data_IF_849122544749
#
_entry.id   IF_849122544749
#
_cell.length_a   1.000
_cell.length_b   1.000
_cell.length_c   1.000
_cell.angle_alpha   90.00
_cell.angle_beta   90.00
_cell.angle_gamma   90.00
#
_symmetry.space_group_name_H-M   'P 1'
#
loop_
_entity.id
_entity.type
_entity.pdbx_description
1 polymer ?
#
# COMPACT_ATOMS: atom_id res chain seq x y z
N UNK A 1 26.22 6.33 33.97
CA UNK A 1 26.39 5.97 32.78
C UNK A 1 25.35 4.85 32.42
N UNK A 2 24.27 5.20 31.48
CA UNK A 2 23.15 4.66 31.10
C UNK A 2 23.57 3.76 30.17
N UNK A 3 23.52 2.39 30.57
CA UNK A 3 23.79 0.62 29.54
C UNK A 3 22.94 1.06 28.72
N UNK A 4 23.72 0.27 27.30
CA UNK A 4 22.44 -0.01 26.12
C UNK A 4 21.45 -1.33 26.00
N UNK A 5 21.37 -1.96 27.72
CA UNK A 5 20.15 -2.56 27.96
C UNK A 5 19.08 -1.80 28.07
N UNK A 6 19.43 -0.58 28.60
CA UNK A 6 18.17 0.63 29.25
C UNK A 6 17.66 1.16 28.08
N UNK A 7 18.41 1.36 27.37
CA UNK A 7 18.04 2.08 26.02
C UNK A 7 17.07 1.38 24.66
N UNK A 8 17.91 -0.28 24.65
CA UNK A 8 16.82 -0.56 23.85
C UNK A 8 15.79 -1.16 23.96
N UNK A 9 15.15 -1.57 25.13
CA UNK A 9 13.09 -2.33 25.25
C UNK A 9 12.81 -1.30 24.96
N UNK A 10 12.75 0.08 25.01
CA UNK A 10 12.00 1.37 24.02
C UNK A 10 11.69 1.53 23.04
N UNK A 11 12.26 0.79 22.31
CA UNK A 11 12.97 1.40 20.73
C UNK A 11 11.99 2.08 20.15
N UNK A 12 12.82 3.52 20.00
CA UNK A 12 12.26 5.16 20.05
C UNK A 12 12.83 5.86 19.14
N UNK A 13 12.41 6.94 18.62
CA UNK A 13 13.27 8.05 18.04
C UNK A 13 14.14 8.81 19.26
N UNK A 14 13.81 8.66 20.59
CA UNK A 14 14.63 9.25 21.65
C UNK A 14 15.70 8.64 21.54
N UNK A 15 15.13 7.46 22.21
CA UNK A 15 16.52 6.05 22.57
C UNK A 15 17.48 6.22 21.40
N UNK A 16 16.99 6.12 20.34
CA UNK A 16 18.08 6.46 19.19
C UNK A 16 19.04 7.22 19.32
N UNK A 17 18.58 8.53 19.27
CA UNK A 17 18.90 9.87 20.02
C UNK A 17 20.09 9.46 21.10
N UNK A 18 19.12 8.89 22.38
CA UNK A 18 20.65 8.29 23.37
C UNK A 18 21.77 7.55 22.86
N UNK A 19 21.01 6.60 22.36
CA UNK A 19 22.77 5.44 22.20
C UNK A 19 23.72 6.53 20.87
N UNK A 20 23.22 7.27 20.17
CA UNK A 20 24.13 8.10 19.59
C UNK A 20 24.96 8.42 20.45
N UNK A 21 24.55 8.66 21.61
CA UNK A 21 25.38 10.03 22.38
C UNK A 21 26.88 8.82 23.32
N UNK A 22 26.13 7.31 23.09
CA UNK A 22 27.40 6.56 23.67
C UNK A 22 28.66 6.51 22.81
N UNK A 23 29.91 5.64 23.23
CA UNK A 23 31.07 5.34 22.78
C UNK A 23 30.96 4.68 21.41
N UNK A 24 31.29 5.16 20.18
CA UNK A 24 31.30 4.01 19.22
C UNK A 24 31.34 2.81 19.64
N UNK A 25 32.69 2.54 19.87
CA UNK A 25 33.23 1.38 20.08
C UNK A 25 32.77 0.20 20.95
N UNK A 26 32.28 0.87 22.20
CA UNK A 26 31.18 0.33 22.99
C UNK A 26 29.60 -0.12 21.79
N UNK A 27 29.39 0.27 21.21
CA UNK A 27 27.88 0.13 20.16
C UNK A 27 28.66 -1.24 18.96
N UNK A 28 29.98 -0.88 18.21
CA UNK A 28 30.38 -1.61 17.45
C UNK A 28 30.65 -3.18 17.98
N UNK A 29 31.16 -3.20 19.50
CA UNK A 29 31.12 -4.58 20.24
C UNK A 29 29.66 -5.03 20.70
N UNK A 30 28.94 -4.24 20.79
CA UNK A 30 27.35 -4.42 21.44
C UNK A 30 26.80 -5.06 19.77
N UNK A 31 27.06 -4.70 18.76
CA UNK A 31 26.48 -4.97 17.72
C UNK A 31 27.27 -6.23 16.97
N UNK A 32 28.55 -6.78 17.50
CA UNK A 32 28.81 -7.91 17.09
C UNK A 32 28.76 -8.99 18.27
N UNK A 33 28.29 -8.36 19.10
CA UNK A 33 28.17 -9.64 20.32
C UNK A 33 26.85 -10.73 20.16
N UNK A 34 27.10 -12.07 19.41
CA UNK A 34 25.62 -12.99 18.99
C UNK A 34 25.07 -13.53 20.84
N UNK A 35 25.86 -13.17 21.84
CA UNK A 35 25.24 -13.15 23.30
C UNK A 35 24.01 -12.38 23.52
N UNK A 36 23.99 -11.17 22.67
CA UNK A 36 22.92 -10.14 22.96
C UNK A 36 21.97 -10.30 21.67
N UNK A 37 20.72 -10.33 22.58
CA UNK A 37 19.36 -10.19 21.85
C UNK A 37 19.58 -9.43 20.26
N UNK A 38 19.04 -9.49 19.02
CA UNK A 38 19.15 -8.89 17.82
C UNK A 38 18.36 -7.29 17.70
N UNK A 39 17.52 -7.26 18.79
CA UNK A 39 17.22 -5.76 18.69
C UNK A 39 17.86 -5.61 19.02
N UNK A 40 18.96 -5.86 20.25
CA UNK A 40 19.73 -4.70 20.46
C UNK A 40 21.04 -4.14 19.63
N UNK A 41 20.89 -5.22 19.43
CA UNK A 41 22.44 -4.97 18.22
C UNK A 41 21.85 -4.56 17.17
N UNK A 42 20.63 -4.70 16.46
CA UNK A 42 20.51 -3.65 14.97
C UNK A 42 20.29 -2.58 16.04
N UNK A 43 19.67 -1.94 17.03
CA UNK A 43 19.93 -0.62 17.50
C UNK A 43 21.03 -0.30 17.49
N UNK A 44 22.27 -0.88 17.78
CA UNK A 44 23.52 -0.16 18.11
C UNK A 44 24.30 -0.21 16.69
N UNK A 45 23.83 -1.20 15.74
CA UNK A 45 24.13 -0.41 14.19
C UNK A 45 23.66 0.72 13.78
N UNK A 46 22.57 0.46 14.01
CA UNK A 46 21.94 1.77 13.43
C UNK A 46 22.40 3.16 14.08
N UNK A 47 22.95 2.91 15.22
CA UNK A 47 23.37 4.55 16.39
C UNK A 47 24.83 4.76 15.74
N UNK A 48 25.51 3.50 15.27
CA UNK A 48 26.96 3.58 14.39
C UNK A 48 26.77 4.60 12.98
N UNK A 49 25.73 5.01 12.55
CA UNK A 49 25.72 5.58 11.28
C UNK A 49 26.53 7.05 11.02
N UNK A 50 27.29 6.81 10.15
CA UNK A 50 28.56 7.96 9.91
C UNK A 50 29.60 7.81 10.84
N UNK A 51 29.71 6.90 11.51
CA UNK A 51 30.70 6.78 12.83
C UNK A 51 31.38 5.42 13.15
N UNK A 52 31.29 4.74 12.56
CA UNK A 52 32.10 3.45 12.11
C UNK A 52 33.35 3.33 12.71
N UNK A 53 33.75 2.72 14.26
CA UNK A 53 35.22 2.70 14.64
C UNK A 53 36.03 1.31 13.51
N UNK A 54 36.74 2.19 12.72
CA UNK A 54 37.92 1.41 11.84
C UNK A 54 37.97 -0.45 12.05
N UNK A 55 38.43 -0.56 13.75
CA UNK A 55 39.18 -1.59 13.62
C UNK A 55 38.05 -2.47 14.17
N UNK A 56 36.38 -2.38 13.71
CA UNK A 56 35.36 -3.70 14.11
C UNK A 56 34.68 -3.44 12.55
N UNK A 57 35.50 -3.04 11.49
CA UNK A 57 35.20 -2.86 10.12
C UNK A 57 35.63 -4.77 9.85
N UNK A 58 36.24 -5.07 9.54
CA UNK A 58 36.10 -6.74 9.10
C UNK A 58 35.17 -7.73 10.05
N UNK A 59 35.54 -7.54 11.74
CA UNK A 59 34.52 -8.20 12.17
C UNK A 59 33.11 -7.99 11.59
N UNK A 60 32.21 -6.65 11.60
CA UNK A 60 30.93 -6.62 11.25
C UNK A 60 30.72 -7.28 9.71
N UNK A 61 32.11 -6.72 8.81
CA UNK A 61 31.33 -7.38 7.52
C UNK A 61 31.84 -8.70 7.88
N UNK A 62 32.49 -9.52 8.35
CA UNK A 62 31.75 -11.20 8.90
C UNK A 62 30.87 -11.43 9.52
N UNK A 63 30.17 -10.55 10.26
CA UNK A 63 28.55 -10.11 10.97
C UNK A 63 27.33 -10.59 9.63
N UNK A 64 27.84 -9.95 8.89
CA UNK A 64 26.96 -9.43 7.33
C UNK A 64 27.23 -10.93 6.20
N UNK A 65 27.90 -11.55 6.24
CA UNK A 65 28.12 -12.35 5.85
C UNK A 65 27.92 -13.79 6.29
N UNK A 66 27.76 -14.03 7.69
CA UNK A 66 27.68 -15.03 8.57
C UNK A 66 25.77 -15.17 8.20
N UNK A 67 25.46 -16.71 7.39
CA UNK A 67 24.13 -17.18 7.29
C UNK A 67 23.37 -17.27 8.42
N UNK A 68 24.21 -17.87 9.27
CA UNK A 68 23.53 -17.91 10.86
C UNK A 68 23.18 -16.60 11.77
N UNK A 69 23.65 -15.85 11.21
CA UNK A 69 22.84 -14.11 11.27
C UNK A 69 21.35 -13.95 11.40
N UNK A 70 20.68 -13.25 12.47
CA UNK A 70 19.58 -12.90 12.35
C UNK A 70 19.52 -11.52 11.33
N UNK A 71 18.36 -12.11 10.35
CA UNK A 71 18.23 -11.26 8.94
C UNK A 71 18.18 -9.52 9.33
N UNK A 72 17.59 -9.17 10.46
CA UNK A 72 17.01 -8.10 10.73
C UNK A 72 18.85 -7.20 11.04
N UNK A 73 19.71 -8.21 11.76
CA UNK A 73 20.81 -7.20 12.07
C UNK A 73 21.79 -7.19 10.85
N UNK A 74 21.81 -8.51 9.87
CA UNK A 74 22.52 -8.24 8.73
C UNK A 74 21.49 -6.71 7.79
N UNK A 75 20.50 -6.57 7.59
CA UNK A 75 20.01 -5.94 6.98
C UNK A 75 20.33 -4.54 7.47
N UNK A 76 20.75 -4.49 8.67
CA UNK A 76 20.88 -2.92 9.68
C UNK A 76 22.45 -3.04 9.16
N UNK A 77 23.41 -3.77 9.06
CA UNK A 77 24.62 -4.02 9.25
C UNK A 77 25.13 -3.57 7.27
N UNK A 78 24.14 -4.03 6.92
CA UNK A 78 23.93 -3.84 5.04
C UNK A 78 24.00 -2.37 4.77
N UNK A 79 23.26 -1.56 5.75
CA UNK A 79 23.36 -0.16 5.41
C UNK A 79 24.13 0.61 6.01
N UNK A 80 24.51 0.16 6.79
CA UNK A 80 25.82 0.69 7.44
C UNK A 80 26.79 0.63 6.46
N UNK A 81 27.44 -0.25 6.33
CA UNK A 81 28.72 -1.22 5.24
C UNK A 81 28.24 -1.60 3.90
N UNK A 82 27.27 -0.90 3.09
CA UNK A 82 27.04 -0.96 2.16
C UNK A 82 27.46 -0.45 1.19
N UNK A 83 28.44 0.71 1.25
CA UNK A 83 29.56 1.68 0.39
C UNK A 83 30.71 0.51 0.23
N UNK A 84 31.15 -0.36 1.01
CA UNK A 84 32.26 -1.13 0.97
C UNK A 84 32.43 -1.67 -0.01
N UNK A 85 32.98 -1.60 -0.97
CA UNK A 85 33.71 -2.35 -2.25
C UNK A 85 34.02 -4.23 -2.25
N UNK A 86 34.56 -4.07 -1.26
CA UNK A 86 34.96 -5.51 -0.98
C UNK A 86 33.91 -6.28 -0.72
N UNK A 87 32.82 -5.87 -0.57
CA UNK A 87 31.17 -6.81 -0.32
C UNK A 87 30.84 -6.75 -1.65
N UNK A 88 31.10 -6.56 -2.86
CA UNK A 88 30.47 -6.64 -3.94
C UNK A 88 30.22 -7.98 -4.14
N UNK A 89 31.51 -8.61 -4.68
CA UNK A 89 31.65 -9.94 -5.00
C UNK A 89 31.07 -11.25 -4.37
N UNK A 90 30.43 -10.76 -2.86
CA UNK A 90 30.05 -11.94 -2.46
C UNK A 90 28.02 -11.35 -2.34
N UNK A 91 27.83 -10.19 -2.52
CA UNK A 91 26.52 -9.14 -2.86
C UNK A 91 26.01 -9.95 -3.89
N UNK A 92 26.75 -10.26 -4.83
CA UNK A 92 26.45 -10.59 -6.46
C UNK A 92 26.36 -12.39 -6.10
N UNK A 93 27.01 -12.99 -5.38
CA UNK A 93 27.24 -14.54 -5.18
C UNK A 93 25.60 -14.87 -4.71
N UNK A 94 25.23 -14.37 -3.66
CA UNK A 94 24.14 -14.21 -2.39
C UNK A 94 23.05 -13.70 -3.58
N UNK A 95 22.80 -12.93 -4.19
CA UNK A 95 21.73 -12.60 -4.63
C UNK A 95 21.18 -13.53 -6.04
N UNK A 96 22.70 -13.95 -6.83
CA UNK A 96 22.37 -15.49 -7.48
C UNK A 96 21.80 -16.19 -7.02
N UNK A 97 22.36 -16.94 -5.70
CA UNK A 97 21.69 -18.29 -5.22
C UNK A 97 20.91 -18.18 -4.78
N UNK A 98 19.92 -16.44 -4.81
CA UNK A 98 18.38 -16.66 -4.14
C UNK A 98 18.45 -17.15 -2.94
N UNK A 99 19.46 -16.23 -1.82
CA UNK A 99 18.94 -16.27 -0.54
C UNK A 99 17.56 -15.61 0.26
N UNK A 100 17.10 -16.58 0.53
CA UNK A 100 15.70 -16.49 0.60
C UNK A 100 15.04 -16.38 2.19
N UNK A 101 16.31 -15.66 3.35
CA UNK A 101 16.17 -15.19 4.27
C UNK A 101 15.25 -13.63 4.20
N UNK A 102 13.99 -13.34 5.09
CA UNK A 102 13.02 -12.53 5.01
C UNK A 102 13.98 -11.00 4.60
N UNK A 103 13.86 -10.32 3.34
CA UNK A 103 13.96 -8.91 3.03
C UNK A 103 15.17 -8.67 2.70
N UNK A 104 16.40 -10.08 2.98
CA UNK A 104 17.91 -10.03 2.62
C UNK A 104 18.04 -10.13 1.19
N UNK A 105 17.26 -10.34 0.24
CA UNK A 105 17.01 -10.08 -1.31
C UNK A 105 17.07 -8.55 -1.51
N UNK A 106 16.00 -7.90 -1.13
CA UNK A 106 16.10 -6.58 -1.09
C UNK A 106 17.10 -5.58 -0.54
N UNK A 107 17.63 -6.30 0.66
CA UNK A 107 18.91 -5.06 1.10
C UNK A 107 20.15 -5.75 0.11
N UNK A 108 20.31 -6.83 -0.37
CA UNK A 108 21.20 -6.95 -1.32
C UNK A 108 21.06 -6.10 -2.64
N UNK A 109 20.15 -6.27 -3.10
CA UNK A 109 19.90 -5.29 -4.20
C UNK A 109 20.20 -3.72 -4.33
N UNK A 110 19.71 -3.24 -2.40
CA UNK A 110 19.99 -1.81 -2.20
C UNK A 110 21.52 -1.66 -2.24
N UNK A 111 22.19 -2.72 -1.18
CA UNK A 111 23.43 -2.64 -1.10
C UNK A 111 24.20 -2.88 -2.78
N UNK A 112 23.78 -3.54 -3.52
CA UNK A 112 24.57 -3.52 -5.18
C UNK A 112 24.87 -2.23 -5.80
N UNK A 113 23.35 -1.50 -5.53
CA UNK A 113 23.11 -0.16 -6.03
C UNK A 113 24.21 0.90 -5.51
N UNK A 114 24.04 1.02 -4.32
CA UNK A 114 24.62 1.84 -3.53
C UNK A 114 26.60 1.44 -3.72
N UNK A 115 27.00 0.28 -4.10
CA UNK A 115 28.07 0.35 -4.83
C UNK A 115 28.14 0.81 -6.44
N UNK A 116 27.00 0.94 -6.49
CA UNK A 116 27.23 1.21 -8.23
C UNK A 116 27.21 -0.15 -9.16
N UNK A 117 26.00 -0.83 -9.18
CA UNK A 117 26.21 -2.16 -9.65
C UNK A 117 25.31 -1.99 -10.62
N UNK A 118 25.17 -1.45 -11.64
CA UNK A 118 24.12 -1.49 -12.82
C UNK A 118 23.42 -2.90 -13.04
N UNK A 119 23.99 -3.99 -12.71
CA UNK A 119 23.59 -5.09 -13.33
C UNK A 119 22.85 -5.38 -12.69
N UNK A 120 22.12 -4.67 -11.19
CA UNK A 120 21.28 -4.96 -10.16
C UNK A 120 20.21 -3.81 -10.41
N UNK A 121 20.00 -3.20 -11.32
CA UNK A 121 19.05 -2.19 -12.02
C UNK A 121 17.97 -3.11 -12.23
N UNK A 122 17.58 -4.11 -13.12
CA UNK A 122 16.51 -4.93 -13.27
C UNK A 122 16.11 -4.80 -11.75
N UNK A 123 16.63 -5.64 -11.20
CA UNK A 123 15.86 -6.42 -9.83
C UNK A 123 15.54 -5.24 -8.76
N UNK A 124 16.70 -3.59 -8.69
CA UNK A 124 15.66 -2.95 -8.01
C UNK A 124 14.87 -2.20 -8.49
N UNK A 125 14.54 -1.64 -9.78
CA UNK A 125 13.04 -1.44 -10.16
C UNK A 125 11.97 -2.85 -10.54
N UNK A 126 12.57 -3.64 -10.11
CA UNK A 126 11.17 -4.76 -9.87
C UNK A 126 11.15 -4.65 -7.95
N UNK A 127 11.91 -4.92 -7.29
CA UNK A 127 12.32 -4.63 -5.90
C UNK A 127 11.24 -2.87 -5.43
N UNK A 128 11.07 -1.58 -6.72
CA UNK A 128 10.63 -0.74 -6.87
C UNK A 128 9.46 -0.67 -6.95
N UNK A 129 8.76 -1.51 -8.28
CA UNK A 129 7.57 -1.75 -8.36
C UNK A 129 7.14 -2.56 -7.14
N UNK A 130 7.54 -3.55 -6.40
CA UNK A 130 6.52 -4.11 -4.85
C UNK A 130 5.50 -3.24 -5.17
N UNK A 131 4.40 -3.95 -4.40
CA UNK A 131 3.50 -3.12 -3.62
C UNK A 131 3.40 -3.18 -1.98
N UNK A 132 4.26 -3.43 -1.57
CA UNK A 132 4.74 -2.97 0.06
C UNK A 132 5.78 -2.02 0.16
N UNK A 133 5.16 -0.98 0.47
CA UNK A 133 5.48 0.05 0.58
C UNK A 133 7.54 0.11 1.33
N UNK A 134 7.56 -0.46 2.33
CA UNK A 134 9.24 -0.48 3.03
C UNK A 134 9.88 -1.27 1.82
N UNK A 135 9.86 -2.21 1.02
CA UNK A 135 10.19 -2.30 -0.15
C UNK A 135 10.81 -1.65 -1.17
N UNK A 136 9.56 -0.99 -1.09
CA UNK A 136 9.57 0.01 -2.64
C UNK A 136 10.77 0.35 -1.95
N UNK A 137 10.80 1.29 -1.33
CA UNK A 137 11.69 2.33 -0.52
C UNK A 137 13.02 1.84 -0.54
N UNK A 138 13.08 0.39 -0.38
CA UNK A 138 14.28 -0.40 -0.67
C UNK A 138 14.97 0.22 -2.21
N UNK A 139 13.94 -0.39 -2.85
CA UNK A 139 14.49 -0.70 -4.13
C UNK A 139 15.06 0.60 -4.50
N UNK A 140 14.15 1.78 -4.21
CA UNK A 140 14.04 3.10 -5.05
C UNK A 140 15.09 3.83 -4.76
N UNK A 141 15.86 3.81 -3.07
CA UNK A 141 16.86 3.86 -2.46
C UNK A 141 18.08 3.26 -2.97
N UNK A 142 18.16 2.21 -3.55
CA UNK A 142 19.52 1.56 -4.80
C UNK A 142 19.30 2.33 -6.26
N UNK A 143 17.72 2.37 -6.62
CA UNK A 143 18.27 3.30 -7.75
C UNK A 143 18.69 4.72 -7.58
N UNK A 144 18.40 5.88 -6.73
CA UNK A 144 18.48 6.67 -6.27
C UNK A 144 20.28 7.45 -5.95
N UNK A 145 21.04 6.13 -5.65
CA UNK A 145 22.49 5.73 -5.65
C UNK A 145 22.79 5.51 -6.80
N UNK A 146 22.38 4.69 -7.24
CA UNK A 146 23.05 4.54 -9.23
C UNK A 146 22.83 5.97 -9.76
N UNK A 147 21.11 6.47 -9.20
CA UNK A 147 21.49 7.94 -9.95
C UNK A 147 22.14 8.99 -10.21
N UNK A 148 22.69 8.69 -8.09
CA UNK A 148 23.43 9.61 -7.76
C UNK A 148 24.72 9.35 -8.16
N UNK A 149 25.31 8.30 -8.61
CA UNK A 149 26.62 7.68 -8.80
C UNK A 149 26.68 8.05 -10.61
N UNK A 150 25.95 7.41 -11.57
CA UNK A 150 26.51 7.73 -12.55
C UNK A 150 25.63 8.84 -13.63
N UNK A 151 24.48 9.84 -12.61
CA UNK A 151 23.48 10.61 -13.12
C UNK A 151 22.32 9.63 -13.87
N UNK A 152 21.10 10.31 -14.10
CA UNK A 152 19.69 10.27 -14.12
C UNK A 152 19.75 9.67 -16.05
N UNK A 153 20.48 10.53 -16.98
CA UNK A 153 20.43 9.96 -17.96
C UNK A 153 20.96 8.80 -18.58
N UNK A 154 22.17 8.50 -18.00
CA UNK A 154 22.91 6.73 -17.58
C UNK A 154 22.12 5.85 -17.17
N UNK A 155 21.42 5.74 -16.17
CA UNK A 155 20.33 5.24 -15.51
C UNK A 155 19.34 4.80 -16.38
N UNK A 156 19.11 6.42 -16.83
CA UNK A 156 17.27 5.93 -17.87
C UNK A 156 17.91 5.03 -19.01
N UNK A 157 19.24 5.24 -19.34
CA UNK A 157 19.18 4.64 -20.98
C UNK A 157 19.75 3.28 -20.60
N UNK A 158 19.74 2.42 -19.55
CA UNK A 158 19.54 1.02 -18.96
C UNK A 158 17.98 0.44 -18.41
N UNK A 159 17.44 1.41 -18.64
CA UNK A 159 15.62 0.86 -18.65
C UNK A 159 15.13 1.10 -20.02
N UNK A 160 14.36 0.27 -20.14
CA UNK A 160 13.06 -0.52 -21.26
C UNK A 160 11.91 0.65 -20.98
N UNK A 161 11.95 1.25 -22.42
CA UNK A 161 11.20 2.48 -22.94
C UNK A 161 10.03 1.35 -23.70
N UNK A 162 8.88 2.66 -23.52
CA UNK A 162 7.32 2.45 -24.09
C UNK A 162 6.69 1.29 -23.74
N UNK A 163 5.67 0.75 -24.55
CA UNK A 163 4.81 -0.35 -24.27
C UNK A 163 5.10 -1.87 -24.19
N UNK A 164 6.21 -1.83 -25.06
CA UNK A 164 7.01 -3.68 -25.22
C UNK A 164 7.90 -3.75 -23.80
N UNK A 165 8.45 -2.57 -23.54
CA UNK A 165 8.98 -2.89 -22.01
C UNK A 165 8.40 -3.37 -21.00
N UNK A 166 9.52 -3.73 -19.88
CA UNK A 166 9.07 -4.51 -18.59
C UNK A 166 8.34 -3.29 -18.01
N UNK A 167 7.51 -3.86 -17.06
CA UNK A 167 6.43 -2.43 -16.18
C UNK A 167 7.00 -1.85 -15.19
N UNK A 168 7.89 -2.89 -14.04
CA UNK A 168 8.79 -1.96 -13.56
C UNK A 168 9.91 -1.28 -14.00
N UNK A 169 10.76 -1.59 -15.49
CA UNK A 169 11.20 -0.26 -15.99
C UNK A 169 10.66 1.05 -16.48
N UNK A 170 9.15 0.77 -16.17
CA UNK A 170 8.44 1.69 -17.25
C UNK A 170 8.50 2.54 -15.81
N UNK A 171 7.68 2.48 -14.62
CA UNK A 171 7.64 2.76 -13.81
C UNK A 171 8.10 3.50 -12.94
N UNK A 172 9.83 2.68 -13.16
CA UNK A 172 10.70 3.37 -12.57
C UNK A 172 11.51 4.51 -13.47
N UNK A 173 11.63 4.43 -14.54
CA UNK A 173 11.32 5.74 -15.68
C UNK A 173 10.75 6.57 -15.56
N UNK A 174 9.32 6.41 -15.25
CA UNK A 174 8.13 7.75 -14.61
C UNK A 174 9.02 8.54 -13.41
N UNK A 175 9.55 7.50 -12.08
CA UNK A 175 9.69 8.05 -11.14
C UNK A 175 11.12 9.28 -11.48
N UNK A 176 12.18 8.67 -12.21
CA UNK A 176 13.55 8.78 -12.62
C UNK A 176 13.53 9.83 -13.17
N UNK A 177 12.75 10.21 -14.62
CA UNK A 177 12.08 11.34 -14.94
C UNK A 177 11.63 12.53 -14.83
N UNK A 178 10.82 12.13 -13.63
CA UNK A 178 10.46 13.04 -12.82
C UNK A 178 11.38 14.48 -11.70
N UNK A 179 11.93 12.94 -11.13
CA UNK A 179 12.91 13.19 -10.39
C UNK A 179 14.94 14.09 -10.34
N UNK A 180 14.60 14.16 -12.66
CA UNK A 180 15.76 14.59 -13.34
C UNK A 180 14.67 16.06 -13.59
N UNK A 181 13.83 16.21 -13.62
CA UNK A 181 13.21 17.80 -13.67
C UNK A 181 12.12 17.39 -15.28
N UNK A 182 12.15 16.25 -15.79
CA UNK A 182 11.58 16.15 -16.97
C UNK A 182 9.84 15.92 -16.44
N UNK A 183 9.46 16.57 -17.90
CA UNK A 183 7.78 16.14 -17.88
C UNK A 183 8.07 14.90 -17.82
N UNK A 184 6.31 14.53 -17.23
CA UNK A 184 6.22 13.15 -17.25
C UNK A 184 4.73 13.24 -17.71
N UNK A 185 3.93 13.82 -18.34
CA UNK A 185 2.74 13.82 -18.45
C UNK A 185 2.71 12.86 -19.43
N UNK A 186 3.32 12.55 -20.33
CA UNK A 186 3.28 12.00 -21.83
C UNK A 186 2.82 10.48 -21.25
N UNK A 187 3.10 9.92 -19.46
CA UNK A 187 3.30 9.20 -19.04
C UNK A 187 1.43 8.16 -18.56
N UNK A 188 0.90 9.33 -18.99
CA UNK A 188 -0.66 9.17 -18.15
C UNK A 188 -1.27 8.56 -19.56
N UNK A 189 -0.86 8.17 -20.30
CA UNK A 189 -0.86 7.58 -21.58
C UNK A 189 -0.35 6.16 -21.91
N UNK A 190 0.43 5.54 -20.57
CA UNK A 190 0.97 4.52 -20.23
C UNK A 190 -0.66 3.50 -20.45
N UNK A 191 -0.49 2.20 -20.70
CA UNK A 191 -1.73 0.99 -21.16
C UNK A 191 -2.13 0.35 -19.48
N UNK A 192 -0.82 0.41 -18.74
CA UNK A 192 -0.46 -0.04 -17.62
C UNK A 192 -1.33 1.04 -16.43
N UNK A 193 -2.17 0.90 -15.38
CA UNK A 193 -2.64 2.07 -14.21
C UNK A 193 -2.01 2.25 -13.79
N UNK A 194 -0.99 1.48 -13.02
CA UNK A 194 -0.28 1.88 -12.02
C UNK A 194 1.03 2.75 -12.69
N UNK A 195 1.66 2.61 -14.12
CA UNK A 195 2.35 3.19 -14.10
C UNK A 195 1.69 5.06 -14.83
N UNK A 196 0.37 4.89 -15.46
CA UNK A 196 -0.28 6.01 -15.53
C UNK A 196 -0.57 6.32 -14.01
N UNK A 197 -0.90 5.97 -13.27
CA UNK A 197 -1.29 6.78 -11.96
C UNK A 197 -0.07 7.11 -11.06
N UNK A 198 1.21 6.94 -11.12
CA UNK A 198 2.10 6.97 -10.93
C UNK A 198 2.73 8.84 -11.78
N UNK A 199 2.37 8.79 -12.90
CA UNK A 199 2.63 9.91 -13.92
C UNK A 199 1.75 10.84 -12.89
N UNK A 200 0.24 10.18 -12.83
CA UNK A 200 -0.80 11.11 -12.52
C UNK A 200 -0.16 12.02 -11.20
N UNK A 201 0.05 11.01 -9.88
CA UNK A 201 0.99 11.73 -9.12
C UNK A 201 1.71 12.73 -8.54
N UNK A 202 2.73 12.26 -9.63
CA UNK A 202 3.83 13.28 -9.97
C UNK A 202 3.64 14.35 -11.10
N UNK A 203 2.69 14.34 -11.57
CA UNK A 203 2.21 15.34 -12.72
C UNK A 203 2.16 16.64 -11.51
N UNK A 204 2.85 18.24 -11.82
CA UNK A 204 3.08 19.21 -11.12
C UNK A 204 2.54 20.43 -11.62
N UNK A 205 2.79 20.08 -13.00
CA UNK A 205 1.49 21.29 -13.81
C UNK A 205 0.45 21.33 -14.23
N UNK A 206 -0.35 22.08 -14.09
CA UNK A 206 -2.14 22.39 -13.84
C UNK A 206 -1.95 22.95 -15.82
N UNK A 207 -1.04 23.81 -16.27
CA UNK A 207 -1.27 24.06 -17.54
C UNK A 207 -1.29 23.30 -18.37
N UNK A 208 -0.07 22.36 -18.02
CA UNK A 208 0.64 20.99 -18.89
C UNK A 208 -0.90 20.14 -19.43
N UNK A 209 -1.68 19.76 -17.95
CA UNK A 209 -2.71 18.74 -17.71
C UNK A 209 -3.86 19.01 -18.63
N UNK A 210 -4.16 20.81 -18.59
CA UNK A 210 -4.96 21.68 -19.28
C UNK A 210 -4.88 21.55 -20.76
N UNK A 211 -3.62 21.44 -21.28
CA UNK A 211 -2.88 21.45 -22.53
C UNK A 211 -3.49 19.92 -23.05
N UNK A 212 -3.48 19.17 -22.21
CA UNK A 212 -3.68 17.94 -22.36
C UNK A 212 -4.77 17.14 -23.00
N UNK A 213 -5.80 17.96 -22.10
CA UNK A 213 -7.55 17.81 -21.78
C UNK A 213 -7.76 18.90 -23.54
N UNK A 214 -7.22 19.68 -23.57
CA UNK A 214 -7.61 20.36 -24.54
C UNK A 214 -6.89 19.61 -26.32
N UNK A 215 -6.26 18.91 -26.08
CA UNK A 215 -6.29 18.16 -26.92
C UNK A 215 -7.38 16.75 -27.61
N UNK A 216 -6.88 16.15 -28.05
CA UNK A 216 -7.61 14.53 -28.24
C UNK A 216 -7.11 13.35 -27.51
N UNK A 217 -6.42 12.93 -26.29
CA UNK A 217 -6.55 12.01 -24.95
C UNK A 217 -7.24 11.16 -25.31
N UNK A 218 -6.96 9.55 -25.20
CA UNK A 218 -8.13 8.64 -24.97
C UNK A 218 -8.81 9.47 -23.63
N UNK A 219 -9.62 8.04 -23.54
CA UNK A 219 -10.51 8.63 -22.05
C UNK A 219 -9.55 8.72 -20.95
N UNK A 220 -8.65 7.51 -20.89
CA UNK A 220 -8.38 7.08 -19.63
C UNK A 220 -7.09 8.00 -19.31
N UNK A 221 -6.14 8.53 -20.68
CA UNK A 221 -5.43 9.46 -20.40
C UNK A 221 -6.40 10.73 -19.72
N UNK A 222 -7.57 10.69 -20.24
CA UNK A 222 -8.15 12.20 -20.00
C UNK A 222 -8.77 12.17 -18.39
N UNK A 223 -8.59 10.99 -18.03
CA UNK A 223 -9.17 10.67 -16.87
C UNK A 223 -8.15 10.74 -16.04
N UNK A 224 -7.01 10.34 -16.24
CA UNK A 224 -5.78 10.23 -14.79
C UNK A 224 -5.32 11.86 -15.49
N UNK A 225 -5.35 12.46 -16.30
CA UNK A 225 -5.60 14.13 -16.10
C UNK A 225 -6.00 15.05 -15.33
N UNK A 226 -7.38 14.57 -15.67
CA UNK A 226 -8.96 15.04 -14.94
C UNK A 226 -7.97 15.30 -12.86
N UNK A 227 -7.54 13.65 -13.22
CA UNK A 227 -7.51 13.49 -11.00
C UNK A 227 -6.46 14.13 -10.99
N UNK A 228 -5.38 13.95 -11.52
CA UNK A 228 -3.98 14.70 -11.32
C UNK A 228 -4.22 16.71 -11.06
N UNK A 229 -5.14 17.05 -12.15
CA UNK A 229 -5.31 18.42 -12.03
C UNK A 229 -6.55 18.35 -10.79
N UNK A 230 -7.40 17.56 -10.40
CA UNK A 230 -7.92 18.15 -9.13
C UNK A 230 -7.42 18.12 -7.66
N UNK A 231 -6.41 17.23 -7.82
CA UNK A 231 -5.52 16.48 -6.54
C UNK A 231 -4.61 17.93 -6.54
N UNK A 232 -4.12 18.94 -8.11
CA UNK A 232 -3.10 20.06 -7.35
C UNK A 232 -4.02 21.31 -7.51
N UNK A 233 -5.67 21.40 -7.78
CA UNK A 233 -5.83 22.44 -7.86
C UNK A 233 -7.24 22.63 -6.81
N UNK A 234 -8.09 21.60 -6.60
CA UNK A 234 -9.32 21.37 -5.28
C UNK A 234 -10.56 21.58 -6.36
N UNK A 235 -10.37 22.21 -7.40
CA UNK A 235 -11.60 22.40 -8.49
C UNK A 235 -12.46 21.38 -8.67
N UNK A 236 -13.14 21.12 -7.67
CA UNK A 236 -14.71 20.14 -8.18
C UNK A 236 -15.31 20.45 -9.24
N UNK A 237 -15.45 21.68 -9.39
CA UNK A 237 -16.45 22.03 -10.57
C UNK A 237 -15.72 22.12 -12.07
N UNK A 238 -14.27 22.17 -12.18
CA UNK A 238 -13.54 21.85 -12.98
C UNK A 238 -13.23 20.36 -13.60
N UNK A 239 -13.02 19.50 -12.10
CA UNK A 239 -13.48 18.15 -12.68
C UNK A 239 -14.36 17.64 -13.19
N UNK A 240 -16.05 18.05 -12.66
CA UNK A 240 -16.91 17.90 -12.95
C UNK A 240 -17.40 18.16 -14.66
N UNK A 241 -16.77 19.23 -15.05
CA UNK A 241 -17.18 19.84 -16.43
C UNK A 241 -16.28 19.38 -16.92
N UNK A 242 -14.79 18.86 -17.04
CA UNK A 242 -14.05 17.44 -17.83
C UNK A 242 -15.00 16.19 -18.40
N UNK A 243 -15.02 15.78 -16.51
CA UNK A 243 -15.37 14.27 -16.90
C UNK A 243 -17.12 14.05 -17.08
N UNK A 244 -17.97 15.43 -17.47
CA UNK A 244 -19.16 15.30 -18.10
C UNK A 244 -18.93 15.54 -19.54
N UNK A 245 -18.07 16.11 -20.05
CA UNK A 245 -17.31 16.21 -21.45
C UNK A 245 -17.08 15.09 -21.90
N UNK A 246 -16.43 14.17 -20.97
CA UNK A 246 -16.16 13.29 -21.46
C UNK A 246 -17.05 11.66 -21.59
N UNK A 247 -18.18 12.36 -21.45
CA UNK A 247 -19.69 11.45 -21.28
C UNK A 247 -19.73 11.19 -19.75
N UNK A 248 -18.77 11.15 -19.01
CA UNK A 248 -19.17 10.12 -17.21
C UNK A 248 -18.97 9.31 -17.88
N UNK A 249 -18.02 8.55 -17.98
CA UNK A 249 -17.19 7.24 -17.97
C UNK A 249 -17.28 6.81 -17.21
N UNK A 250 -18.06 5.00 -16.78
CA UNK A 250 -17.64 4.66 -15.97
C UNK A 250 -17.72 3.22 -15.77
N UNK A 251 -16.71 2.44 -14.65
CA UNK A 251 -17.05 0.52 -15.15
C UNK A 251 -18.07 0.08 -14.97
N UNK A 252 -18.77 -0.49 -15.85
CA UNK A 252 -19.81 -1.21 -15.46
C UNK A 252 -19.69 -2.64 -15.10
N UNK A 253 -20.53 -2.46 -13.55
CA UNK A 253 -20.55 -3.92 -13.20
C UNK A 253 -21.91 -4.46 -13.48
N UNK A 254 -21.93 -5.91 -14.33
CA UNK A 254 -23.18 -6.36 -14.47
C UNK A 254 -23.70 -6.80 -13.01
N UNK A 255 -24.86 -6.34 -12.53
CA UNK A 255 -25.95 -7.09 -11.36
C UNK A 255 -25.28 -6.14 -10.18
N UNK A 256 -24.32 -5.01 -10.21
CA UNK A 256 -24.12 -4.38 -9.21
C UNK A 256 -25.02 -3.19 -8.84
N UNK A 257 -25.95 -3.15 -7.83
CA UNK A 257 -26.72 -2.02 -7.31
C UNK A 257 -26.57 -0.74 -7.21
N UNK A 258 -27.58 0.48 -7.59
CA UNK A 258 -26.75 2.02 -7.85
C UNK A 258 -26.30 2.25 -6.40
N UNK A 259 -27.06 2.22 -5.52
CA UNK A 259 -27.03 2.22 -3.78
C UNK A 259 -25.81 1.61 -3.19
N UNK A 260 -25.93 0.16 -3.70
CA UNK A 260 -24.15 -0.57 -3.51
C UNK A 260 -22.94 0.09 -4.01
N UNK A 261 -22.96 -0.11 -5.29
CA UNK A 261 -22.22 0.40 -6.41
C UNK A 261 -21.57 1.95 -5.51
N UNK A 262 -22.85 3.05 -4.86
CA UNK A 262 -22.35 4.28 -5.11
C UNK A 262 -21.66 4.27 -2.95
N UNK A 263 -22.22 3.73 -2.22
CA UNK A 263 -21.80 3.10 -1.23
C UNK A 263 -20.22 2.24 -1.15
N UNK A 264 -19.88 1.26 -1.97
CA UNK A 264 -18.69 1.09 -2.36
C UNK A 264 -17.53 2.28 -3.07
N UNK A 265 -17.76 2.75 -3.79
CA UNK A 265 -17.27 3.72 -4.69
C UNK A 265 -17.08 5.07 -3.69
N UNK A 266 -17.49 5.22 -2.61
CA UNK A 266 -17.41 6.48 -1.86
C UNK A 266 -16.48 6.28 -0.59
N UNK A 267 -16.85 4.94 -0.08
CA UNK A 267 -15.99 4.08 0.75
C UNK A 267 -14.23 3.84 0.16
N UNK A 268 -14.56 3.37 -1.09
CA UNK A 268 -12.84 2.50 -1.36
C UNK A 268 -12.02 3.83 -2.21
N UNK A 269 -12.77 4.36 -3.53
CA UNK A 269 -11.90 5.26 -4.10
C UNK A 269 -11.19 6.18 -3.74
N UNK A 270 -11.02 6.74 -2.48
CA UNK A 270 -9.90 7.63 -1.83
C UNK A 270 -8.65 6.68 -1.78
N UNK A 271 -9.21 5.30 -0.97
CA UNK A 271 -8.30 5.04 -0.25
C UNK A 271 -7.45 3.88 -1.44
N UNK A 272 -8.41 2.90 -2.02
CA UNK A 272 -7.76 2.26 -3.53
C UNK A 272 -6.41 2.19 -4.02
N UNK A 273 -5.61 1.04 -4.16
CA UNK A 273 -4.47 0.92 -4.93
C UNK A 273 -4.09 1.53 -6.31
N UNK A 274 -3.20 1.23 -6.57
CA UNK A 274 -2.30 2.34 -7.67
C UNK A 274 -3.10 1.33 -9.55
N UNK A 275 -3.38 0.43 -8.52
CA UNK A 275 -3.94 -0.92 -10.40
C UNK A 275 -5.76 -0.29 -10.32
N UNK A 276 -6.21 0.56 -9.34
CA UNK A 276 -7.40 0.93 -9.77
C UNK A 276 -7.30 1.79 -11.32
N UNK A 277 -8.64 1.43 -12.40
CA UNK A 277 -9.29 2.03 -12.90
C UNK A 277 -9.60 3.50 -13.00
N UNK A 278 -9.02 4.55 -13.75
CA UNK A 278 -9.41 5.96 -13.24
C UNK A 278 -10.89 6.30 -13.35
N UNK A 279 -11.53 5.43 -13.93
CA UNK A 279 -13.21 5.48 -14.07
C UNK A 279 -13.60 5.95 -12.60
N UNK A 280 -13.55 4.73 -11.65
CA UNK A 280 -13.69 4.82 -10.06
C UNK A 280 -13.58 6.33 -9.54
N UNK A 281 -12.32 6.06 -9.31
CA UNK A 281 -11.58 7.81 -8.73
C UNK A 281 -11.99 8.99 -9.49
N UNK A 282 -12.31 9.17 -10.96
CA UNK A 282 -12.68 10.16 -11.05
C UNK A 282 -14.48 10.24 -10.86
N UNK A 283 -15.05 9.45 -10.69
CA UNK A 283 -16.66 8.80 -10.66
C UNK A 283 -16.60 9.67 -9.16
N UNK A 284 -16.28 9.25 -7.71
CA UNK A 284 -15.94 9.24 -6.52
C UNK A 284 -16.03 11.29 -6.38
N UNK A 285 -14.81 11.42 -7.35
CA UNK A 285 -14.71 13.13 -6.98
C UNK A 285 -16.09 13.88 -7.92
N UNK A 286 -16.93 13.35 -8.80
CA UNK A 286 -17.73 13.94 -9.76
C UNK A 286 -19.34 13.52 -9.32
N UNK A 287 -19.31 12.54 -8.31
CA UNK A 287 -20.91 12.24 -7.28
C UNK A 287 -20.65 12.35 -6.36
N UNK A 288 -21.96 12.86 -5.77
CA UNK A 288 -22.44 12.79 -4.24
C UNK A 288 -22.42 11.50 -3.45
N UNK A 289 -21.55 11.87 -2.02
CA UNK A 289 -21.48 9.94 -1.14
C UNK A 289 -22.90 10.21 -0.34
N UNK A 290 -22.78 8.82 -0.29
CA UNK A 290 -24.13 8.22 0.21
C UNK A 290 -24.80 9.19 1.32
N UNK A 291 -25.41 9.26 1.86
CA UNK A 291 -25.86 10.39 2.81
C UNK A 291 -25.40 9.13 4.51
N UNK A 292 -25.30 10.25 5.35
CA UNK A 292 -24.43 9.47 6.63
C UNK A 292 -25.35 8.96 7.19
N UNK A 293 -25.03 7.33 7.70
CA UNK A 293 -25.24 6.64 8.55
C UNK A 293 -25.47 6.30 9.46
N UNK A 294 -26.66 6.18 10.48
CA UNK A 294 -27.39 6.43 11.42
C UNK A 294 -26.99 4.78 11.70
N UNK A 295 -25.43 4.39 12.08
CA UNK A 295 -25.29 3.37 12.91
C UNK A 295 -26.27 2.45 14.00
N UNK A 296 -25.93 3.16 14.92
CA UNK A 296 -26.99 3.27 15.92
C UNK A 296 -28.61 2.88 16.27
N UNK A 297 -28.87 3.67 15.20
CA UNK A 297 -30.55 3.49 14.88
C UNK A 297 -30.53 2.18 14.05
N UNK A 298 -29.43 1.67 13.18
CA UNK A 298 -29.74 0.63 12.22
C UNK A 298 -30.19 -0.65 12.85
N UNK A 299 -28.75 -0.91 14.11
CA UNK A 299 -28.49 -1.73 15.06
C UNK A 299 -29.42 -2.44 15.99
N UNK A 300 -30.39 -0.99 16.54
CA UNK A 300 -31.71 -0.99 17.26
C UNK A 300 -32.92 -1.10 16.52
N UNK A 301 -32.78 -1.35 14.83
CA UNK A 301 -34.03 -1.50 14.40
C UNK A 301 -33.70 -3.12 14.24
N UNK A 302 -32.25 -3.80 13.91
CA UNK A 302 -31.96 -4.79 13.54
C UNK A 302 -32.26 -5.83 14.52
N UNK A 303 -31.85 -5.51 15.88
CA UNK A 303 -32.40 -5.90 17.10
C UNK A 303 -34.05 -5.97 17.39
N UNK A 304 -34.90 -5.38 17.28
CA UNK A 304 -36.27 -4.97 17.29
C UNK A 304 -36.44 -5.77 16.63
N UNK A 305 -36.05 -6.28 15.05
CA UNK A 305 -36.71 -7.45 14.51
C UNK A 305 -36.54 -8.44 14.65
N UNK A 306 -35.37 -8.79 15.06
CA UNK A 306 -34.65 -9.97 15.66
C UNK A 306 -35.64 -10.56 17.17
N UNK A 307 -35.88 -9.62 17.90
CA UNK A 307 -36.56 -9.63 19.06
C UNK A 307 -38.13 -10.12 18.94
N UNK A 308 -38.44 -9.63 17.63
CA UNK A 308 -40.15 -9.28 17.08
C UNK A 308 -40.62 -10.83 16.51
N UNK A 309 -39.27 -11.10 15.97
CA UNK A 309 -39.36 -12.94 14.80
C UNK A 309 -39.47 -13.91 16.13
N UNK A 310 -38.95 -13.52 17.33
CA UNK A 310 -38.75 -14.48 18.59
C UNK A 310 -37.43 -14.67 18.58
N UNK A 311 -36.21 -14.61 18.13
CA UNK A 311 -35.30 -14.84 18.61
C UNK A 311 -35.00 -14.11 19.87
N UNK A 312 -33.64 -14.21 20.23
CA UNK A 312 -32.47 -13.98 21.39
C UNK A 312 -31.03 -12.99 21.48
N UNK A 313 -31.45 -12.22 20.90
CA UNK A 313 -30.45 -11.20 20.14
C UNK A 313 -29.27 -10.57 20.95
N UNK A 314 -28.11 -11.32 21.02
CA UNK A 314 -27.20 -10.31 21.79
C UNK A 314 -26.83 -8.79 21.33
N UNK A 315 -25.58 -8.05 22.44
CA UNK A 315 -25.56 -6.91 22.40
C UNK A 315 -24.38 -7.27 20.47
N UNK A 316 -25.01 -5.84 19.69
CA UNK A 316 -24.43 -5.82 18.41
C UNK A 316 -22.37 -5.39 18.93
N UNK A 317 -21.76 -6.85 17.94
CA UNK A 317 -20.41 -6.32 18.67
C UNK A 317 -19.69 -6.07 16.84
N UNK A 318 -18.42 -4.94 17.30
CA UNK A 318 -18.31 -3.63 15.79
C UNK A 318 -17.67 -4.73 15.41
N UNK A 319 -16.81 -5.18 14.26
CA UNK A 319 -16.06 -6.46 13.15
C UNK A 319 -14.80 -6.51 13.66
N UNK A 320 -14.01 -5.42 14.28
CA UNK A 320 -12.70 -5.43 14.92
C UNK A 320 -13.04 -6.19 16.31
N UNK A 321 -13.59 -5.86 17.30
CA UNK A 321 -14.26 -6.50 18.43
C UNK A 321 -14.16 -8.19 18.12
N UNK A 322 -15.37 -8.08 17.38
CA UNK A 322 -15.78 -9.58 17.24
C UNK A 322 -14.52 -10.51 16.67
N UNK A 323 -13.76 -10.13 15.52
CA UNK A 323 -12.28 -10.77 15.93
C UNK A 323 -11.38 -10.55 16.18
N UNK A 324 -11.45 -9.70 17.86
CA UNK A 324 -10.82 -9.08 18.45
C UNK A 324 -9.43 -8.69 18.27
N UNK A 325 -9.27 -7.88 16.74
CA UNK A 325 -8.12 -7.15 16.48
C UNK A 325 -8.55 -6.55 15.38
N UNK A 326 -7.97 -5.88 14.63
CA UNK A 326 -8.31 -4.85 13.60
C UNK A 326 -9.54 -3.97 13.51
N UNK A 327 -10.35 -3.84 12.25
CA UNK A 327 -10.99 -3.20 11.97
C UNK A 327 -11.80 -3.23 11.08
N UNK A 328 -13.04 -2.58 10.94
CA UNK A 328 -13.92 -3.18 9.57
C UNK A 328 -15.40 -2.13 9.32
N UNK A 329 -16.10 -2.42 8.47
CA UNK A 329 -17.07 -1.82 8.24
C UNK A 329 -18.64 -2.52 8.39
N UNK A 330 -18.20 -3.16 9.60
CA UNK A 330 -19.87 -3.82 9.78
C UNK A 330 -19.71 -3.75 11.44
N UNK A 331 -21.54 -4.43 11.87
CA UNK A 331 -21.27 -4.97 12.85
C UNK A 331 -21.83 -6.56 13.18
N UNK A 332 -21.58 -7.23 13.85
CA UNK A 332 -22.40 -8.60 14.00
C UNK A 332 -23.33 -8.84 15.34
N UNK A 333 -24.80 -9.45 15.36
CA UNK A 333 -25.97 -9.53 16.13
C UNK A 333 -26.00 -11.05 15.73
N UNK A 334 -25.64 -11.98 16.83
CA UNK A 334 -25.75 -13.16 17.04
C UNK A 334 -26.93 -13.45 18.11
N UNK A 335 -27.84 -14.05 17.30
CA UNK A 335 -28.85 -14.54 17.99
C UNK A 335 -29.60 -15.98 18.07
N UNK A 336 -29.13 -16.80 17.96
CA UNK A 336 -29.12 -18.02 17.62
C UNK A 336 -27.33 -18.92 17.88
N UNK A 337 -27.20 -19.79 18.54
CA UNK A 337 -25.42 -20.57 19.34
C UNK A 337 -24.44 -20.68 18.31
N UNK A 338 -24.55 -20.22 16.74
CA UNK A 338 -23.79 -19.90 16.01
C UNK A 338 -24.45 -18.67 14.58
N UNK A 339 -25.70 -18.51 14.70
CA UNK A 339 -26.16 -17.62 13.69
C UNK A 339 -26.69 -16.30 14.09
N UNK A 340 -25.87 -15.55 12.85
CA UNK A 340 -25.08 -14.23 12.34
C UNK A 340 -25.67 -13.30 11.62
N UNK A 341 -26.41 -11.96 12.42
CA UNK A 341 -26.67 -10.94 11.17
C UNK A 341 -26.37 -9.68 11.24
N UNK A 342 -25.17 -9.62 10.03
CA UNK A 342 -24.33 -8.82 9.81
C UNK A 342 -25.13 -7.36 8.99
N UNK A 343 -24.39 -6.23 9.84
CA UNK A 343 -24.86 -4.89 9.76
C UNK A 343 -23.95 -3.78 9.13
N UNK A 344 -23.79 -3.66 7.73
CA UNK A 344 -23.24 -2.37 7.43
C UNK A 344 -23.33 -1.34 8.09
N UNK A 345 -21.79 -0.91 8.04
CA UNK A 345 -21.57 0.46 8.58
C UNK A 345 -21.78 1.69 7.03
N UNK A 346 -21.78 1.16 5.84
CA UNK A 346 -21.76 1.80 4.96
C UNK A 346 -23.26 2.14 4.07
N UNK A 347 -24.20 1.45 4.81
CA UNK A 347 -25.75 1.75 4.18
C UNK A 347 -26.50 0.68 4.77
N UNK A 348 -27.52 1.10 4.63
CA UNK A 348 -28.41 0.26 5.94
C UNK A 348 -28.76 -1.33 4.86
N UNK A 349 -27.52 -1.60 4.66
CA UNK A 349 -27.41 -3.17 4.00
C UNK A 349 -26.85 -4.24 5.34
N UNK A 350 -27.59 -5.19 5.08
CA UNK A 350 -27.35 -6.76 5.86
C UNK A 350 -27.49 -7.80 4.98
N UNK A 351 -26.89 -8.74 5.72
CA UNK A 351 -26.86 -9.87 5.39
C UNK A 351 -26.67 -11.26 6.34
N UNK A 352 -27.16 -12.42 6.00
CA UNK A 352 -26.86 -13.15 7.61
C UNK A 352 -26.94 -14.57 7.03
N UNK A 353 -26.27 -15.72 7.86
CA UNK A 353 -26.06 -16.64 7.69
C UNK A 353 -27.46 -17.43 6.74
N UNK A 354 -26.72 -18.63 6.30
CA UNK A 354 -27.43 -19.41 5.34
C UNK A 354 -29.18 -19.86 6.32
N UNK A 355 -30.14 -19.58 5.86
CA UNK A 355 -31.29 -19.85 6.17
C UNK A 355 -31.87 -18.80 6.85
N UNK A 356 -31.35 -17.62 7.27
CA UNK A 356 -31.59 -16.35 7.50
C UNK A 356 -32.35 -15.26 6.92
N UNK A 357 -32.68 -15.58 5.51
CA UNK A 357 -34.15 -15.36 4.02
C UNK A 357 -35.29 -14.87 4.63
N UNK A 358 -35.58 -15.87 5.56
CA UNK A 358 -36.60 -15.36 6.36
C UNK A 358 -36.83 -13.75 7.00
N UNK A 359 -36.02 -13.68 7.83
CA UNK A 359 -35.55 -12.39 8.62
C UNK A 359 -35.95 -11.00 6.83
N UNK A 360 -35.96 -11.20 6.14
CA UNK A 360 -35.66 -10.34 4.26
C UNK A 360 -36.86 -9.35 5.15
N UNK A 361 -38.07 -10.41 4.47
CA UNK A 361 -39.42 -9.15 5.07
C UNK A 361 -39.58 -8.46 6.25
N UNK A 362 -39.50 -8.59 7.33
CA UNK A 362 -39.19 -8.01 8.39
C UNK A 362 -38.26 -6.82 8.40
N UNK A 363 -36.99 -7.22 7.98
CA UNK A 363 -35.62 -6.44 7.82
C UNK A 363 -36.16 -5.46 6.91
N UNK A 364 -36.42 -5.50 5.67
CA UNK A 364 -37.05 -4.61 4.64
C UNK A 364 -38.12 -3.36 5.17
N UNK A 365 -38.89 -3.90 5.68
CA UNK A 365 -39.84 -3.27 6.79
C UNK A 365 -39.60 -2.11 7.66
N UNK A 366 -38.34 -2.50 8.01
CA UNK A 366 -37.64 -1.49 9.30
C UNK A 366 -36.92 -0.33 8.40
N UNK A 367 -36.82 -0.58 6.90
CA UNK A 367 -35.98 0.07 6.51
C UNK A 367 -34.23 0.04 6.44
N UNK A 368 -34.42 -1.67 6.62
CA UNK A 368 -32.70 -2.08 6.59
C UNK A 368 -33.19 -2.52 4.55
N UNK A 369 -32.38 -3.01 3.80
CA UNK A 369 -31.78 -3.26 2.70
C UNK A 369 -31.41 -4.88 3.07
N UNK A 370 -31.75 -5.89 2.94
CA UNK A 370 -31.01 -7.31 2.49
C UNK A 370 -30.32 -7.29 1.30
N UNK A 371 -29.23 -7.84 1.46
CA UNK A 371 -27.93 -8.47 0.40
C UNK A 371 -28.15 -9.61 0.01
N UNK A 372 -28.56 -9.94 -1.03
CA UNK A 372 -28.96 -11.37 -1.44
C UNK A 372 -27.77 -11.71 -2.14
N UNK A 373 -27.86 -13.49 -2.18
CA UNK A 373 -26.89 -14.53 -2.67
C UNK A 373 -25.84 -13.70 -4.02
N UNK A 374 -27.18 -13.29 -5.39
CA UNK A 374 -26.86 -12.88 -6.17
C UNK A 374 -26.43 -11.22 -6.31
N UNK A 375 -26.66 -11.00 -5.38
CA UNK A 375 -25.47 -9.11 -5.38
C UNK A 375 -24.29 -10.10 -4.73
N UNK A 376 -24.23 -9.87 -3.50
CA UNK A 376 -23.13 -10.54 -2.39
C UNK A 376 -22.47 -11.52 -3.49
N UNK A 377 -22.40 -11.82 -4.17
CA UNK A 377 -21.04 -12.76 -5.33
C UNK A 377 -20.93 -11.93 -6.35
N UNK A 378 -21.66 -10.86 -6.93
CA UNK A 378 -21.35 -9.72 -7.33
C UNK A 378 -19.83 -9.17 -7.56
N UNK A 379 -18.69 -9.54 -8.11
CA UNK A 379 -17.41 -9.05 -8.29
C UNK A 379 -17.04 -7.69 -8.45
N UNK A 380 -16.70 -7.12 -7.74
CA UNK A 380 -16.28 -5.08 -7.94
C UNK A 380 -15.33 -5.38 -8.86
N UNK A 381 -15.06 -5.07 -10.28
CA UNK A 381 -13.90 -5.15 -11.20
C UNK A 381 -13.52 -3.57 -11.21
N UNK A 382 -11.69 -3.44 -11.27
CA UNK A 382 -11.24 -2.48 -12.10
C UNK A 382 -10.87 -1.09 -10.52
N UNK A 383 -11.48 -2.04 -9.48
CA UNK A 383 -11.56 -1.38 -7.97
C UNK A 383 -10.33 -2.19 -7.20
N UNK A 384 -9.04 -1.66 -7.00
CA UNK A 384 -8.21 -1.87 -6.62
C UNK A 384 -8.29 -2.46 -4.89
N UNK A 385 -8.71 -2.91 -3.94
CA UNK A 385 -8.99 -2.96 -2.61
C UNK A 385 -7.50 -4.15 -2.09
N UNK A 386 -7.13 -3.50 -0.63
CA UNK A 386 -6.25 -4.51 -0.04
C UNK A 386 -6.83 -5.16 0.89
N UNK A 387 -6.62 -6.81 0.72
CA UNK A 387 -7.45 -7.55 1.68
C UNK A 387 -6.40 -8.30 1.50
N UNK A 388 -6.17 -8.79 3.02
CA UNK A 388 -5.21 -9.97 3.33
C UNK A 388 -3.71 -10.25 2.23
N UNK A 389 -3.31 -9.42 2.24
CA UNK A 389 -2.03 -9.07 1.16
C UNK A 389 -2.00 -9.20 -0.30
N UNK A 390 -3.17 -9.45 -0.18
CA UNK A 390 -4.20 -9.57 -1.73
C UNK A 390 -4.95 -8.02 -2.48
N UNK A 391 -4.32 -8.06 -3.91
CA UNK A 391 -4.65 -6.73 -5.13
C UNK A 391 -5.72 -7.01 -5.39
N UNK A 392 -6.76 -7.84 -5.64
CA UNK A 392 -7.55 -8.62 -6.61
C UNK A 392 -9.07 -7.94 -6.53
N UNK A 393 -10.17 -8.53 -7.56
CA UNK A 393 -11.43 -7.75 -7.23
C UNK A 393 -12.37 -8.44 -6.84
N UNK A 394 -12.66 -7.48 -5.91
CA UNK A 394 -13.51 -8.07 -4.36
C UNK A 394 -14.80 -8.32 -4.52
N UNK A 395 -15.43 -9.43 -4.05
CA UNK A 395 -17.27 -9.52 -3.67
C UNK A 395 -17.78 -8.16 -3.23
N UNK A 396 -18.49 -8.28 -3.40
CA UNK A 396 -19.95 -7.36 -3.18
C UNK A 396 -19.76 -7.57 -1.46
N UNK A 397 -20.06 -9.16 -1.23
CA UNK A 397 -20.05 -9.26 0.15
C UNK A 397 -19.07 -8.63 1.19
N UNK A 398 -17.70 -8.76 0.35
CA UNK A 398 -16.86 -8.76 1.03
C UNK A 398 -15.98 -6.88 1.39
N UNK A 399 -16.81 -5.87 0.30
CA UNK A 399 -16.80 -4.93 0.45
C UNK A 399 -17.56 -4.09 1.32
N UNK A 400 -19.12 -4.35 1.57
CA UNK A 400 -20.09 -4.52 2.30
C UNK A 400 -19.57 -4.90 3.89
N UNK A 401 -19.11 -5.78 4.04
CA UNK A 401 -19.22 -6.50 5.24
C UNK A 401 -17.52 -6.50 5.58
N UNK A 402 -16.54 -5.78 5.08
CA UNK A 402 -15.19 -5.76 5.01
C UNK A 402 -14.37 -5.68 6.60
N UNK A 403 -13.10 -6.97 7.15
CA UNK A 403 -13.14 -6.33 8.23
C UNK A 403 -11.45 -6.75 7.60
N UNK A 404 -10.30 -6.18 8.42
CA UNK A 404 -8.89 -6.39 8.17
C UNK A 404 -8.60 -6.33 9.58
N UNK A 405 -7.27 -7.14 9.64
CA UNK A 405 -5.89 -7.04 10.72
C UNK A 405 -5.21 -5.93 11.42
#
# INVERSE_FOLDING_TARGET
MTAIADLTPLYGPDELAALRRLDADELARCAADRARPWWQRRACVQALAGRLPQPWTAELIARVQDPDETSEVRIALLDLLGDRAELLPWLRHEDRAGEGAYGMREAFLKARGVLGDLDALPGLAAVAAGPWPHRRETGEAGLDALVARYGPAAVLAELGEGPGSRFEDRLARVRLRHAAGQDVTDALADPDHAVAHRAAELADDPAALRGLLAGEPTVDTALWALWALHRLTGDTAETRAGYRRLGSPRVEVPGLPEDVRRAVLHEYAGTCERDTDPRWRVEALCTEPPAPVDVDGQLRRAVEVLTAEGAEPKEPVSAGEDNQQGDGCYHVIYHHEDVSLFVSTLGPFVHGDEGEEILRGPLERAGLRWIDDAVTETVVTGLCVYYFGERVPLKVDTLLFYWQD
#
